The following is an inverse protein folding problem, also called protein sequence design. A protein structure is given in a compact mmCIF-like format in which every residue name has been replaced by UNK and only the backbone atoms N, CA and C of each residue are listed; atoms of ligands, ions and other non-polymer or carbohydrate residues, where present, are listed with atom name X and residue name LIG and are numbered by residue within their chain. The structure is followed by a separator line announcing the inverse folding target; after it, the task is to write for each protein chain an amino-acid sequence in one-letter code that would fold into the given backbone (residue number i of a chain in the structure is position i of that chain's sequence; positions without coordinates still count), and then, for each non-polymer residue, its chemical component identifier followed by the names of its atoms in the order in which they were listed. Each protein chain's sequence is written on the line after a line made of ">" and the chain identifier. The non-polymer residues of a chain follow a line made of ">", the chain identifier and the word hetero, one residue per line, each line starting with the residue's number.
data_IF_528953246312
#
_entry.id   IF_528953246312
#
_cell.length_a   1.000
_cell.length_b   1.000
_cell.length_c   1.000
_cell.angle_alpha   90.00
_cell.angle_beta   90.00
_cell.angle_gamma   90.00
#
_symmetry.space_group_name_H-M   'P 1'
#
loop_
_entity.id
_entity.type
_entity.pdbx_description
1 polymer ?
#
# COMPACT_ATOMS: atom_id res chain seq x y z
N UNK A 1 0.68 4.32 -12.17
CA UNK A 1 1.61 3.85 -11.23
C UNK A 1 1.32 4.73 -10.12
N UNK A 2 1.91 3.73 -9.05
CA UNK A 2 2.20 4.43 -7.81
C UNK A 2 3.80 5.36 -7.59
N UNK A 3 3.60 5.90 -6.87
CA UNK A 3 5.22 7.33 -6.59
C UNK A 3 6.16 6.64 -6.52
N UNK A 4 6.27 5.35 -5.78
CA UNK A 4 7.08 4.60 -5.49
C UNK A 4 7.83 4.01 -6.75
N UNK A 5 7.21 3.78 -7.61
CA UNK A 5 7.42 3.05 -8.32
C UNK A 5 7.05 1.67 -8.83
N UNK A 6 8.09 0.90 -9.60
CA UNK A 6 7.46 -0.46 -10.05
C UNK A 6 8.94 -1.67 -9.13
N UNK A 7 7.81 -2.47 -8.29
CA UNK A 7 8.40 -3.51 -7.94
C UNK A 7 8.64 -4.96 -8.28
N UNK A 8 9.94 -5.76 -8.54
CA UNK A 8 9.69 -6.72 -8.93
C UNK A 8 10.05 -7.91 -7.67
N UNK A 9 10.43 -9.25 -8.03
CA UNK A 9 10.62 -10.17 -6.92
C UNK A 9 11.84 -9.58 -6.39
N UNK A 10 11.83 -9.66 -5.00
CA UNK A 10 13.35 -9.62 -4.24
C UNK A 10 13.39 -7.89 -4.31
N UNK A 11 12.44 -7.16 -4.67
CA UNK A 11 12.37 -5.41 -4.28
C UNK A 11 12.04 -5.40 -3.16
N UNK A 12 12.32 -4.42 -2.47
CA UNK A 12 12.17 -4.04 -1.20
C UNK A 12 11.96 -2.39 -1.02
N UNK A 13 11.06 -2.38 -0.58
CA UNK A 13 10.73 -0.46 -0.37
C UNK A 13 10.47 -0.34 1.10
N UNK A 14 10.89 0.14 1.70
CA UNK A 14 11.30 1.07 3.03
C UNK A 14 10.66 2.47 2.68
N UNK A 15 9.30 2.67 3.88
CA UNK A 15 8.47 3.95 3.61
C UNK A 15 8.82 4.60 4.94
N UNK A 16 8.70 5.75 5.01
CA UNK A 16 8.36 6.22 5.96
C UNK A 16 6.91 7.11 5.94
N UNK A 17 6.32 7.57 6.96
CA UNK A 17 4.63 8.34 7.34
C UNK A 17 4.80 9.17 6.37
N UNK A 18 5.29 9.74 5.80
CA UNK A 18 5.14 11.24 5.21
C UNK A 18 4.57 10.79 3.15
N UNK A 19 4.91 9.38 3.16
CA UNK A 19 4.57 9.14 1.98
C UNK A 19 3.46 8.58 1.82
N UNK A 20 2.19 9.14 1.11
CA UNK A 20 1.42 8.78 0.35
C UNK A 20 1.37 7.74 -0.57
N UNK A 21 1.56 6.74 -0.31
CA UNK A 21 1.36 5.29 -1.34
C UNK A 21 0.78 4.85 -2.12
N UNK A 22 0.45 4.09 -2.77
CA UNK A 22 -0.92 3.37 -3.26
C UNK A 22 -0.56 1.79 -4.07
N UNK A 23 -0.43 1.01 -3.66
CA UNK A 23 0.26 -0.28 -3.87
C UNK A 23 -0.98 -0.34 -4.88
N UNK A 24 -0.63 -1.09 -6.49
CA UNK A 24 -1.29 -1.40 -7.06
C UNK A 24 -0.13 -2.79 -7.95
N UNK A 25 -1.39 -3.61 -7.71
CA UNK A 25 -0.87 -4.90 -8.49
C UNK A 25 -1.11 -4.98 -9.82
N UNK A 26 0.15 -5.64 -10.78
CA UNK A 26 0.09 -5.99 -11.65
C UNK A 26 -1.07 -6.56 -12.84
N UNK A 27 -1.33 -6.44 -13.46
CA UNK A 27 -2.78 -6.56 -14.30
C UNK A 27 -2.41 -7.97 -14.90
N UNK A 28 -1.39 -8.54 -15.30
CA UNK A 28 -0.92 -9.56 -16.54
C UNK A 28 -0.04 -10.46 -15.58
N UNK A 29 -0.07 -10.70 -14.16
CA UNK A 29 0.80 -11.74 -13.69
C UNK A 29 -0.15 -11.43 -12.01
N UNK A 30 0.36 -12.64 -11.45
CA UNK A 30 -0.11 -12.74 -10.03
C UNK A 30 1.28 -12.18 -9.12
N UNK A 31 1.06 -11.73 -8.28
CA UNK A 31 1.76 -10.96 -7.01
C UNK A 31 1.58 -10.68 -5.52
N UNK A 32 2.40 -11.44 -5.00
CA UNK A 32 2.04 -11.58 -3.90
C UNK A 32 3.40 -10.67 -3.04
N UNK A 33 2.28 -9.62 -2.17
CA UNK A 33 3.52 -8.15 -1.63
C UNK A 33 3.57 -9.17 0.29
N UNK A 34 4.27 -9.01 0.94
CA UNK A 34 4.19 -8.69 2.11
C UNK A 34 4.64 -7.21 2.73
N UNK A 35 3.83 -6.51 3.27
CA UNK A 35 3.72 -5.25 3.97
C UNK A 35 3.90 -5.48 5.59
N UNK A 36 5.15 -4.81 6.27
CA UNK A 36 5.34 -4.56 7.62
C UNK A 36 4.82 -3.48 7.85
N UNK A 37 3.91 -3.08 9.29
CA UNK A 37 4.02 -1.34 9.48
C UNK A 37 4.22 -1.41 11.45
N UNK A 38 4.55 -0.51 11.55
CA UNK A 38 4.33 -0.37 12.78
C UNK A 38 3.14 0.69 13.49
N UNK A 39 2.17 1.48 12.63
CA UNK A 39 1.30 1.88 13.03
C UNK A 39 -0.01 1.40 11.71
N UNK A 40 -0.99 1.83 12.69
CA UNK A 40 -2.26 1.66 11.47
C UNK A 40 -2.45 2.45 10.33
N UNK A 41 -3.09 2.00 9.34
CA UNK A 41 -2.91 2.01 8.44
C UNK A 41 -3.73 3.71 8.43
N UNK A 42 -3.54 4.93 7.55
CA UNK A 42 -4.13 5.91 7.66
C UNK A 42 -4.58 6.54 6.18
N UNK A 43 -5.80 5.96 6.04
CA UNK A 43 -6.69 6.12 4.85
C UNK A 43 -6.95 7.85 4.68
N UNK A 44 -6.58 8.29 3.35
CA UNK A 44 -7.10 9.87 2.98
C UNK A 44 -8.30 9.83 1.99
N UNK A 45 -9.26 10.68 2.58
CA UNK A 45 -10.30 10.98 1.67
C UNK A 45 -11.60 10.49 2.81
N UNK A 46 -12.75 11.28 2.52
CA UNK A 46 -13.94 10.84 3.38
C UNK A 46 -14.19 9.21 2.71
N UNK A 47 -14.39 9.11 1.38
CA UNK A 47 -14.55 7.64 0.94
C UNK A 47 -13.37 6.22 2.19
N UNK A 48 -12.56 6.80 1.41
CA UNK A 48 -11.69 5.93 2.10
C UNK A 48 -11.95 5.64 3.56
N UNK A 49 -12.16 6.76 4.56
CA UNK A 49 -12.19 6.84 5.90
C UNK A 49 -13.50 5.85 6.29
N UNK A 50 -14.30 6.01 5.46
CA UNK A 50 -15.55 5.33 5.65
C UNK A 50 -15.30 4.01 5.65
N UNK A 51 -14.66 3.32 4.74
CA UNK A 51 -14.54 2.22 4.17
C UNK A 51 -13.03 1.43 5.69
N UNK A 52 -12.34 2.28 6.13
CA UNK A 52 -11.56 2.00 7.25
C UNK A 52 -11.70 0.82 8.26
N UNK A 53 -13.29 0.68 9.05
CA UNK A 53 -13.99 -0.55 9.86
C UNK A 53 -13.85 -1.73 9.00
N UNK A 54 -14.26 -2.21 7.77
CA UNK A 54 -13.91 -3.18 6.99
C UNK A 54 -12.38 -3.62 6.95
N UNK A 55 -11.23 -2.65 6.95
CA UNK A 55 -10.23 -3.10 6.69
C UNK A 55 -9.76 -2.91 8.27
N UNK A 56 -9.60 -4.38 9.02
CA UNK A 56 -9.18 -4.73 10.28
C UNK A 56 -7.64 -4.83 10.56
N UNK A 57 -6.81 -3.83 9.90
CA UNK A 57 -5.55 -3.49 10.32
C UNK A 57 -5.35 -2.02 10.87
#
# INVERSE_FOLDING_TARGET
>A
HDIQGAFALNDVADLDSHIQHQPIAYPDRECICVLATESRLRFHGLLARMMQPFFGI
#
